data_IF_533762576760
#
_entry.id   IF_533762576760
#
_cell.length_a   1.000
_cell.length_b   1.000
_cell.length_c   1.000
_cell.angle_alpha   90.00
_cell.angle_beta   90.00
_cell.angle_gamma   90.00
#
_symmetry.space_group_name_H-M   'P 1'
#
loop_
_entity.id
_entity.type
_entity.pdbx_description
1 polymer ?
#
# COMPACT_ATOMS: atom_id res chain seq x y z
N UNK A 1 28.77 9.77 -4.77
CA UNK A 1 27.99 8.86 -4.65
C UNK A 1 26.61 9.14 -5.17
N UNK A 2 25.72 8.45 -5.40
CA UNK A 2 24.27 8.70 -6.86
C UNK A 2 23.66 9.30 -5.40
N UNK A 3 22.18 9.93 -5.81
CA UNK A 3 21.32 10.37 -5.01
C UNK A 3 20.47 8.83 -4.89
N UNK A 4 20.38 8.57 -3.23
CA UNK A 4 19.07 8.08 -3.09
C UNK A 4 18.02 7.75 -3.37
N UNK A 5 17.38 6.98 -4.70
CA UNK A 5 16.39 7.06 -5.53
C UNK A 5 15.04 5.98 -4.54
N UNK A 6 14.13 6.81 -4.56
CA UNK A 6 12.94 6.67 -3.72
C UNK A 6 11.62 6.27 -4.31
N UNK A 7 10.73 5.36 -4.40
CA UNK A 7 9.89 5.26 -5.05
C UNK A 7 8.36 5.76 -4.11
N UNK A 8 8.35 6.88 -4.39
CA UNK A 8 6.79 7.13 -3.20
C UNK A 8 5.31 6.63 -2.94
N UNK A 9 5.32 6.12 -2.07
CA UNK A 9 3.84 5.18 -1.91
C UNK A 9 2.85 6.33 -1.62
N UNK A 10 1.83 6.03 -2.26
CA UNK A 10 0.35 6.82 -1.75
C UNK A 10 -0.23 6.83 -0.66
N UNK A 11 1.62 8.28 0.33
CA UNK A 11 1.09 7.92 1.70
C UNK A 11 1.68 9.29 2.15
N UNK A 12 1.05 9.98 3.10
CA UNK A 12 1.34 11.34 3.44
C UNK A 12 3.08 11.52 3.71
N UNK A 13 3.43 10.71 4.15
CA UNK A 13 4.88 10.96 4.93
C UNK A 13 5.85 11.63 3.46
N UNK A 14 5.98 10.94 2.65
CA UNK A 14 7.09 11.81 1.69
C UNK A 14 6.75 12.86 0.91
N UNK A 15 5.55 13.23 1.20
CA UNK A 15 4.89 14.71 1.31
C UNK A 15 5.21 15.72 2.17
N UNK A 16 5.09 15.45 3.42
CA UNK A 16 5.43 15.96 4.44
C UNK A 16 6.77 15.87 4.52
N UNK A 17 7.49 15.02 3.86
CA UNK A 17 9.33 15.04 4.29
C UNK A 17 9.81 16.00 3.40
N UNK A 18 9.14 16.08 2.20
CA UNK A 18 9.91 17.38 0.81
C UNK A 18 9.46 19.00 1.65
N UNK A 19 7.67 19.11 1.98
CA UNK A 19 7.27 19.84 2.50
C UNK A 19 8.40 20.82 3.45
N UNK A 20 8.45 19.66 4.76
CA UNK A 20 9.09 20.41 5.80
C UNK A 20 11.05 20.42 5.88
N UNK A 21 11.48 19.82 4.50
CA UNK A 21 12.88 19.28 4.30
C UNK A 21 13.49 18.72 5.15
N UNK A 22 12.11 17.50 5.42
CA UNK A 22 13.06 16.20 6.72
C UNK A 22 14.45 15.80 5.98
N UNK A 23 14.21 15.44 4.67
CA UNK A 23 15.36 14.72 3.98
C UNK A 23 16.37 15.31 4.07
N UNK A 24 16.74 16.90 3.79
CA UNK A 24 17.38 17.99 3.74
C UNK A 24 18.09 17.21 5.51
N UNK A 25 17.18 17.66 6.43
CA UNK A 25 17.62 17.69 7.84
C UNK A 25 18.27 16.41 8.41
N UNK A 26 17.78 15.22 7.45
CA UNK A 26 18.80 14.13 8.02
C UNK A 26 20.15 14.25 7.01
N UNK A 27 19.99 15.02 6.03
CA UNK A 27 21.33 14.80 5.41
C UNK A 27 21.30 13.46 4.27
N UNK A 28 20.03 13.55 4.02
CA UNK A 28 19.65 12.63 2.72
C UNK A 28 19.68 13.51 1.14
N UNK A 29 20.87 13.13 0.73
CA UNK A 29 20.66 13.31 -1.04
C UNK A 29 19.80 12.37 -1.43
N UNK A 30 18.74 12.52 -1.77
CA UNK A 30 17.22 12.06 -2.81
C UNK A 30 16.74 12.23 -4.31
N UNK A 31 16.41 11.34 -4.80
CA UNK A 31 15.66 11.72 -6.08
C UNK A 31 13.88 10.55 -5.88
N UNK A 32 12.65 11.16 -5.91
CA UNK A 32 11.86 10.68 -5.74
C UNK A 32 11.52 10.34 -7.44
N UNK A 33 10.56 9.07 -7.63
CA UNK A 33 10.61 7.93 -8.92
C UNK A 33 9.49 8.90 -9.42
N UNK A 34 9.33 9.92 -10.27
CA UNK A 34 8.40 10.08 -10.53
C UNK A 34 7.11 9.75 -11.50
N UNK A 35 7.40 8.26 -11.84
CA UNK A 35 6.60 7.58 -12.76
C UNK A 35 5.78 6.89 -11.50
N UNK A 36 6.15 6.85 -10.38
CA UNK A 36 5.13 6.18 -9.26
C UNK A 36 4.27 6.85 -8.36
N UNK A 37 4.63 8.24 -8.66
CA UNK A 37 3.88 9.25 -7.80
C UNK A 37 2.42 9.35 -8.61
N UNK A 38 2.15 8.73 -9.77
CA UNK A 38 0.60 9.35 -10.51
C UNK A 38 0.01 7.86 -10.01
N UNK A 39 -0.50 7.16 -8.95
CA UNK A 39 -1.78 5.98 -9.58
C UNK A 39 -2.67 6.33 -10.51
N UNK A 40 -2.63 7.74 -10.60
CA UNK A 40 -3.17 8.07 -12.38
C UNK A 40 -2.37 8.44 -13.41
N UNK A 41 -1.62 7.85 -13.31
CA UNK A 41 0.30 8.16 -14.29
C UNK A 41 -0.75 6.93 -15.58
N UNK A 42 -0.40 7.31 -16.71
CA UNK A 42 -0.26 6.47 -17.89
C UNK A 42 0.42 5.53 -17.66
N UNK A 43 0.25 4.44 -17.25
CA UNK A 43 0.50 2.86 -16.61
C UNK A 43 0.16 2.21 -18.12
N UNK A 44 -0.05 2.41 -19.26
CA UNK A 44 -0.93 1.35 -20.07
C UNK A 44 -0.18 0.56 -20.90
N UNK A 45 1.33 0.98 -20.55
CA UNK A 45 1.94 0.11 -21.08
C UNK A 45 2.37 -0.86 -20.38
N UNK A 46 2.35 -1.19 -19.25
CA UNK A 46 2.52 -2.37 -17.81
C UNK A 46 1.94 -3.76 -18.71
N UNK A 47 1.13 -3.67 -19.55
CA UNK A 47 0.00 -4.87 -19.83
C UNK A 47 -0.54 -5.19 -18.51
N UNK A 48 -1.07 -6.70 -18.49
CA UNK A 48 -1.82 -7.03 -17.14
C UNK A 48 -0.85 -7.27 -16.44
N UNK A 49 0.49 -6.96 -16.48
CA UNK A 49 1.18 -7.43 -15.38
C UNK A 49 1.51 -6.63 -14.15
N UNK A 50 0.46 -6.29 -13.51
CA UNK A 50 0.07 -5.19 -12.28
C UNK A 50 0.43 -5.56 -10.72
N UNK A 51 0.84 -5.23 -10.02
CA UNK A 51 0.82 -5.64 -8.62
C UNK A 51 2.17 -6.19 -8.41
N UNK A 52 2.55 -7.60 -7.86
CA UNK A 52 3.73 -8.21 -7.15
C UNK A 52 4.79 -8.06 -8.74
N UNK A 53 4.62 -8.24 -9.22
CA UNK A 53 5.28 -7.78 -10.67
C UNK A 53 6.20 -6.77 -11.08
N UNK A 54 5.20 -5.41 -10.74
CA UNK A 54 5.57 -4.28 -10.80
C UNK A 54 7.11 -4.19 -9.11
N UNK A 55 6.27 -4.45 -8.11
CA UNK A 55 6.86 -4.50 -7.09
C UNK A 55 8.58 -4.86 -7.14
N UNK A 56 8.34 -6.25 -7.58
CA UNK A 56 9.60 -7.00 -8.32
C UNK A 56 10.57 -6.04 -9.56
N UNK A 57 9.84 -5.43 -10.00
CA UNK A 57 11.00 -4.13 -11.05
C UNK A 57 11.12 -3.42 -10.16
N UNK A 58 10.41 -2.29 -9.75
CA UNK A 58 10.94 -1.16 -8.60
C UNK A 58 11.49 -1.48 -7.97
N UNK A 59 11.56 -2.62 -7.13
CA UNK A 59 13.02 -3.10 -6.37
C UNK A 59 14.19 -3.33 -7.08
N UNK A 60 14.33 -3.58 -8.28
CA UNK A 60 15.38 -2.97 -8.97
C UNK A 60 15.76 -1.44 -9.23
N UNK A 61 15.22 -1.22 -9.34
CA UNK A 61 15.24 0.22 -9.94
C UNK A 61 15.66 1.46 -9.36
N UNK A 62 14.99 1.16 -8.16
CA UNK A 62 14.65 2.12 -6.81
C UNK A 62 15.54 1.33 -5.21
N UNK A 63 16.35 2.36 -4.45
CA UNK A 63 16.68 1.98 -3.22
C UNK A 63 15.56 1.72 -2.02
N UNK A 64 14.84 2.62 -2.12
CA UNK A 64 13.63 2.05 -1.52
C UNK A 64 12.24 2.12 -2.35
N UNK A 65 11.35 0.98 -2.08
CA UNK A 65 10.06 1.44 -2.29
C UNK A 65 9.07 0.46 -1.14
N UNK A 66 7.63 0.67 -1.48
CA UNK A 66 6.78 0.47 -0.75
C UNK A 66 5.59 -0.77 -0.91
N UNK A 67 4.89 -1.57 -0.58
CA UNK A 67 4.17 -2.48 -1.31
C UNK A 67 3.30 -3.42 -0.04
N UNK A 68 1.95 -4.12 -0.26
CA UNK A 68 1.41 -4.58 0.65
C UNK A 68 2.72 -6.06 1.20
N UNK A 69 2.51 -6.59 2.33
CA UNK A 69 3.78 -7.23 3.12
C UNK A 69 3.48 -8.53 2.47
N UNK A 70 2.93 -8.70 1.63
CA UNK A 70 2.91 -10.04 1.18
C UNK A 70 3.32 -10.16 0.17
N UNK A 71 2.86 -9.27 -0.45
CA UNK A 71 3.97 -9.16 -1.93
C UNK A 71 5.27 -8.73 -1.87
N UNK A 72 5.71 -7.82 -0.66
CA UNK A 72 7.05 -7.55 -0.31
C UNK A 72 7.97 -9.05 0.21
N UNK A 73 6.80 -9.77 1.16
CA UNK A 73 7.19 -10.40 1.81
C UNK A 73 7.97 -11.52 0.25
N UNK A 74 6.99 -11.94 -0.58
CA UNK A 74 7.42 -12.72 -1.82
C UNK A 74 8.58 -12.58 -2.34
N UNK A 75 8.72 -10.99 -2.57
CA UNK A 75 9.52 -10.48 -3.33
C UNK A 75 11.05 -10.82 -2.73
N UNK A 76 11.01 -10.06 -1.39
CA UNK A 76 12.45 -11.13 -0.82
C UNK A 76 12.71 -12.09 -0.52
N UNK A 77 11.85 -13.12 -0.65
CA UNK A 77 11.98 -14.29 -0.44
C UNK A 77 12.21 -14.53 -1.69
N UNK A 78 12.23 -14.10 -2.68
CA UNK A 78 12.63 -14.38 -4.41
C UNK A 78 14.12 -14.05 -4.52
N UNK A 79 14.67 -13.00 -3.49
CA UNK A 79 15.90 -12.18 -4.27
C UNK A 79 15.75 -11.37 -4.82
N UNK A 80 14.84 -10.54 -4.96
CA UNK A 80 14.22 -9.14 -5.34
C UNK A 80 14.12 -8.23 -4.91
N UNK A 81 15.29 -8.21 -3.57
CA UNK A 81 15.62 -6.93 -2.58
C UNK A 81 15.34 -7.64 -1.27
N UNK A 82 15.25 -6.57 -0.23
CA UNK A 82 15.16 -6.81 1.02
C UNK A 82 14.12 -6.39 1.73
N UNK A 83 13.55 -7.29 2.41
CA UNK A 83 12.18 -6.60 3.46
C UNK A 83 13.43 -5.48 4.25
N UNK A 84 12.68 -4.62 4.98
CA UNK A 84 12.79 -3.53 5.99
C UNK A 84 12.17 -4.09 7.19
N UNK A 85 13.23 -4.61 8.16
CA UNK A 85 12.69 -5.14 9.22
C UNK A 85 12.15 -4.09 10.31
N UNK A 86 12.71 -3.21 10.26
CA UNK A 86 12.74 -2.14 11.84
C UNK A 86 11.34 -1.38 12.03
N UNK A 87 10.95 -1.31 10.12
CA UNK A 87 9.27 -0.78 10.22
C UNK A 87 8.43 -1.72 9.62
N UNK A 88 7.00 -1.38 9.78
CA UNK A 88 6.36 -1.56 8.65
C UNK A 88 4.91 -0.80 8.59
N UNK A 89 3.99 -0.40 8.09
CA UNK A 89 2.79 0.45 8.27
C UNK A 89 1.46 -0.32 7.93
N UNK A 90 0.34 0.04 8.18
CA UNK A 90 -0.77 0.03 7.92
C UNK A 90 -1.72 0.67 7.34
N UNK A 91 -2.61 0.52 6.33
CA UNK A 91 -3.38 1.27 5.51
C UNK A 91 -4.44 0.88 5.31
N UNK A 92 -5.03 1.57 5.87
CA UNK A 92 -7.29 1.19 6.07
C UNK A 92 -7.55 1.30 4.22
N UNK A 93 -8.47 0.13 4.44
CA UNK A 93 -8.69 -0.38 3.61
C UNK A 93 -10.30 -1.09 3.60
N UNK A 94 -11.19 -1.20 2.37
CA UNK A 94 -12.19 -1.55 2.89
C UNK A 94 -13.03 -1.86 1.66
N UNK A 95 -14.28 -2.33 1.87
CA UNK A 95 -15.14 -3.32 0.70
C UNK A 95 -16.44 -2.25 0.76
N UNK A 96 -16.51 -1.20 -0.32
CA UNK A 96 -17.45 -0.20 -0.61
C UNK A 96 -18.51 -0.89 -1.89
N UNK A 97 -19.80 -0.39 -0.93
CA UNK A 97 -20.70 -0.42 -2.19
C UNK A 97 -21.64 0.66 -2.21
N UNK A 98 -22.68 0.70 -3.04
CA UNK A 98 -23.53 1.95 -3.37
C UNK A 98 -24.70 1.72 -2.06
N UNK A 99 -24.82 2.83 -1.19
CA UNK A 99 -25.83 2.90 0.06
C UNK A 99 -27.09 2.30 -0.26
N UNK A 100 -27.61 2.25 -1.21
CA UNK A 100 -28.74 2.37 -1.67
C UNK A 100 -28.80 0.23 -1.93
N UNK A 101 -27.63 0.08 -2.03
CA UNK A 101 -27.31 -1.75 -2.51
C UNK A 101 -27.99 -2.50 -1.22
N UNK A 102 -28.55 -4.01 -1.63
CA UNK A 102 -29.23 -4.77 -0.75
C UNK A 102 -27.91 -5.54 0.26
N UNK A 103 -26.82 -5.06 -0.20
CA UNK A 103 -25.33 -5.58 0.47
C UNK A 103 -25.37 -5.03 1.67
N UNK A 104 -25.47 -5.58 2.74
CA UNK A 104 -25.26 -4.97 4.67
C UNK A 104 -24.30 -5.91 5.14
N UNK A 105 -23.74 -6.65 4.96
CA UNK A 105 -23.45 -7.89 6.06
C UNK A 105 -22.14 -8.35 5.09
N UNK A 106 -21.19 -8.86 5.85
CA UNK A 106 -19.89 -9.37 4.40
C UNK A 106 -20.21 -10.76 3.81
N UNK A 107 -21.32 -11.29 4.62
CA UNK A 107 -22.34 -12.69 4.17
C UNK A 107 -23.09 -12.01 3.19
N UNK A 108 -23.68 -11.38 3.16
CA UNK A 108 -24.06 -10.96 1.57
C UNK A 108 -23.49 -10.20 0.28
N UNK A 109 -22.04 -10.18 0.39
CA UNK A 109 -20.96 -10.54 -0.58
C UNK A 109 -21.01 -11.57 -1.33
N UNK A 110 -21.15 -12.69 -0.73
CA UNK A 110 -21.40 -13.87 -1.62
C UNK A 110 -21.96 -14.26 -3.00
N UNK A 111 -20.62 -14.59 -4.08
CA UNK A 111 -20.61 -14.89 -4.78
C UNK A 111 -20.63 -13.49 -5.77
N UNK A 112 -20.84 -12.16 -5.14
CA UNK A 112 -21.13 -10.94 -5.61
C UNK A 112 -19.63 -10.91 -6.12
N UNK A 113 -19.01 -10.01 -7.53
CA UNK A 113 -17.50 -9.53 -8.27
C UNK A 113 -17.40 -8.49 -6.95
N UNK A 114 -16.47 -8.35 -7.01
CA UNK A 114 -15.64 -7.54 -6.01
C UNK A 114 -14.55 -7.26 -6.69
N UNK A 115 -14.22 -6.08 -6.81
CA UNK A 115 -13.35 -5.22 -8.00
C UNK A 115 -12.12 -5.40 -6.91
N UNK A 116 -11.08 -5.72 -7.28
CA UNK A 116 -9.79 -5.78 -6.66
C UNK A 116 -8.29 -5.45 -7.46
N UNK A 117 -7.15 -5.06 -7.21
CA UNK A 117 -6.25 -4.73 -8.06
C UNK A 117 -5.57 -6.42 -8.06
N UNK A 118 -4.96 -6.82 -9.09
CA UNK A 118 -4.33 -8.02 -9.03
C UNK A 118 -3.41 -7.88 -8.61
N UNK A 119 -2.69 -9.17 -7.07
CA UNK A 119 -1.55 -9.46 -6.68
C UNK A 119 -1.18 -8.10 -5.99
N UNK A 120 -2.39 -7.13 -5.61
CA UNK A 120 -2.10 -5.87 -4.51
C UNK A 120 -2.70 -5.80 -2.96
N UNK A 121 -2.55 -5.11 -2.15
CA UNK A 121 -2.90 -5.41 -0.87
C UNK A 121 -4.63 -5.57 -0.61
N UNK A 122 -5.38 -5.29 -1.62
CA UNK A 122 -6.74 -5.23 -1.80
C UNK A 122 -7.15 -6.16 -2.58
N UNK A 123 -6.20 -7.22 -2.98
CA UNK A 123 -6.65 -8.78 -3.44
C UNK A 123 -6.42 -9.51 -1.92
N UNK A 124 -4.89 -9.43 -1.49
CA UNK A 124 -4.97 -10.33 -0.20
C UNK A 124 -6.08 -10.31 1.07
N UNK A 125 -5.75 -8.93 1.51
CA UNK A 125 -6.83 -8.01 2.43
C UNK A 125 -8.17 -8.59 2.18
N UNK A 126 -9.01 -8.42 0.88
CA UNK A 126 -10.12 -9.03 0.25
C UNK A 126 -10.59 -10.09 1.11
N UNK A 127 -9.71 -10.94 0.49
CA UNK A 127 -9.62 -12.66 0.63
C UNK A 127 -9.63 -13.23 2.20
N UNK A 128 -8.71 -12.35 3.01
CA UNK A 128 -7.96 -12.91 4.45
C UNK A 128 -9.45 -12.47 5.07
N UNK A 129 -9.93 -10.76 4.76
CA UNK A 129 -10.83 -10.87 5.70
C UNK A 129 -12.58 -11.10 5.41
N UNK A 130 -12.63 -11.71 4.32
CA UNK A 130 -14.00 -12.20 4.05
C UNK A 130 -14.10 -14.22 4.19
N UNK A 131 -12.47 -14.32 4.61
CA UNK A 131 -12.51 -15.94 4.95
C UNK A 131 -13.40 -16.29 6.27
N UNK A 132 -13.26 -15.43 7.15
CA UNK A 132 -14.15 -15.86 8.47
C UNK A 132 -15.73 -15.74 7.98
N UNK A 133 -16.34 -15.41 7.02
CA UNK A 133 -17.32 -14.87 6.50
C UNK A 133 -17.95 -15.86 5.52
N UNK A 134 -17.29 -16.16 4.99
CA UNK A 134 -17.26 -16.63 3.14
C UNK A 134 -16.37 -18.52 3.07
N UNK A 135 -17.39 -19.04 2.42
CA UNK A 135 -15.93 -20.54 1.65
C UNK A 135 -15.51 -19.72 1.22
N UNK A 136 -13.95 -19.89 0.74
CA UNK A 136 -13.56 -19.88 -0.56
C UNK A 136 -14.02 -20.01 -1.83
N UNK A 137 -15.07 -20.56 -2.16
CA UNK A 137 -15.47 -20.70 -3.39
C UNK A 137 -17.09 -19.16 -3.59
N UNK A 138 -16.90 -19.02 -2.56
CA UNK A 138 -17.79 -17.67 -2.49
C UNK A 138 -17.73 -16.60 -2.72
N UNK A 139 -16.13 -16.37 -2.51
CA UNK A 139 -15.14 -14.96 -2.91
C UNK A 139 -15.28 -14.88 -4.12
N UNK A 140 -15.87 -14.29 -4.88
CA UNK A 140 -15.71 -13.81 -6.13
C UNK A 140 -15.02 -13.12 -6.13
N UNK A 141 -13.54 -12.88 -6.98
CA UNK A 141 -12.85 -11.03 -7.27
C UNK A 141 -12.68 -11.00 -8.77
N UNK A 142 -12.87 -10.10 -9.20
CA UNK A 142 -12.83 -9.17 -10.49
C UNK A 142 -11.54 -8.28 -10.78
N UNK A 143 -10.51 -8.81 -11.32
CA UNK A 143 -9.42 -8.02 -11.68
C UNK A 143 -9.61 -7.19 -12.82
N UNK A 144 -11.10 -7.23 -13.67
CA UNK A 144 -11.33 -6.67 -15.06
C UNK A 144 -11.18 -4.90 -14.88
N UNK A 145 -10.93 -4.52 -13.71
CA UNK A 145 -11.81 -3.04 -13.53
C UNK A 145 -10.73 -1.74 -13.55
N UNK A 146 -9.17 -2.50 -13.52
CA UNK A 146 -8.25 -1.40 -13.47
C UNK A 146 -7.43 -1.38 -12.15
N UNK A 147 -6.76 -0.01 -12.18
CA UNK A 147 -6.00 0.65 -11.00
C UNK A 147 -7.11 1.01 -10.10
N UNK A 148 -6.67 1.56 -8.93
CA UNK A 148 -7.38 1.82 -8.09
C UNK A 148 -8.61 3.31 -7.75
N UNK A 149 -7.78 3.84 -8.64
CA UNK A 149 -9.11 4.97 -9.18
C UNK A 149 -10.25 5.06 -9.91
N UNK A 150 -9.64 3.60 -11.16
CA UNK A 150 -10.54 3.28 -11.91
C UNK A 150 -11.11 2.64 -11.25
N UNK A 151 -11.19 1.92 -10.22
CA UNK A 151 -12.18 1.23 -9.46
C UNK A 151 -13.44 1.93 -8.89
N UNK A 152 -12.37 2.49 -8.41
CA UNK A 152 -13.53 4.03 -7.53
C UNK A 152 -14.23 4.67 -8.43
N UNK A 153 -14.31 5.26 -9.54
CA UNK A 153 -14.88 5.21 -10.53
C UNK A 153 -15.70 4.62 -10.97
N UNK A 154 -15.37 3.23 -11.43
CA UNK A 154 -16.38 2.29 -12.11
C UNK A 154 -17.41 2.15 -10.80
N UNK A 155 -17.62 2.15 -9.79
CA UNK A 155 -18.55 1.91 -8.07
C UNK A 155 -19.34 3.17 -8.44
N UNK A 156 -18.55 4.51 -8.51
CA UNK A 156 -19.16 5.80 -8.54
C UNK A 156 -20.38 5.82 -9.85
N UNK A 157 -20.13 5.35 -11.22
CA UNK A 157 -20.21 5.22 -11.98
C UNK A 157 -21.84 3.58 -12.24
N UNK A 158 -21.64 3.18 -10.90
CA UNK A 158 -22.80 2.54 -10.73
C UNK A 158 -22.61 1.08 -11.79
N UNK A 159 -21.24 0.57 -12.27
CA UNK A 159 -20.46 -0.43 -13.56
C UNK A 159 -19.89 -1.76 -12.74
N UNK A 160 -19.76 -1.14 -11.15
CA UNK A 160 -20.13 -2.41 -10.92
C UNK A 160 -20.12 -2.52 -9.14
N UNK A 161 -20.64 -3.87 -8.94
CA UNK A 161 -21.50 -3.65 -7.31
C UNK A 161 -20.64 -3.68 -6.12
N UNK A 162 -19.36 -3.99 -6.28
CA UNK A 162 -18.32 -3.95 -5.05
C UNK A 162 -17.07 -3.77 -5.76
N UNK A 163 -16.42 -2.56 -4.29
CA UNK A 163 -14.82 -2.53 -5.07
C UNK A 163 -13.93 -2.75 -3.49
N UNK A 164 -13.39 -3.04 -3.43
CA UNK A 164 -11.73 -2.83 -2.62
C UNK A 164 -10.90 -1.69 -2.55
N UNK A 165 -11.26 -0.42 -1.20
CA UNK A 165 -10.43 0.59 -1.94
C UNK A 165 -9.73 1.09 -0.52
N UNK A 166 -8.29 1.78 -0.92
CA UNK A 166 -7.69 2.20 0.45
C UNK A 166 -7.23 3.94 0.03
N UNK A 167 -6.27 3.94 0.76
CA UNK A 167 -5.24 5.63 0.59
C UNK A 167 -6.91 6.81 -0.05
N UNK A 168 -6.25 7.43 -0.38
CA UNK A 168 -7.78 8.57 -0.84
C UNK A 168 -8.80 8.28 -1.12
N UNK A 169 -9.13 7.15 -2.08
CA UNK A 169 -10.04 6.71 -2.71
C UNK A 169 -11.10 6.10 -0.97
N UNK A 170 -10.27 5.50 -0.25
CA UNK A 170 -11.73 4.92 0.44
C UNK A 170 -11.90 6.31 1.49
N UNK A 171 -11.63 7.72 2.17
CA UNK A 171 -11.81 8.27 2.57
C UNK A 171 -12.86 9.15 1.74
N UNK A 172 -12.99 9.42 0.14
CA UNK A 172 -13.58 9.62 -0.71
C UNK A 172 -14.99 8.77 -0.80
N UNK A 173 -14.79 7.59 -0.70
CA UNK A 173 -16.38 7.43 -0.87
C UNK A 173 -17.01 7.10 0.82
N UNK A 174 -16.29 7.31 1.68
CA UNK A 174 -17.17 7.21 3.15
C UNK A 174 -17.71 8.99 2.89
N UNK A 175 -16.68 9.94 2.67
CA UNK A 175 -17.79 11.16 2.29
C UNK A 175 -18.74 11.32 0.80
N UNK A 176 -18.53 10.57 0.49
CA UNK A 176 -19.97 10.38 -0.71
C UNK A 176 -20.66 9.45 -0.18
N UNK A 177 -20.94 9.15 0.85
CA UNK A 177 -21.88 8.17 1.49
C UNK A 177 -21.81 6.75 1.22
N UNK A 178 -21.12 5.76 0.50
CA UNK A 178 -21.08 4.49 0.07
C UNK A 178 -20.83 4.20 1.27
N UNK A 179 -21.41 2.77 1.11
CA UNK A 179 -21.99 1.65 2.60
C UNK A 179 -20.00 0.97 2.24
N UNK A 180 -19.79 0.93 3.68
CA UNK A 180 -18.29 0.48 3.34
C UNK A 180 -18.99 -0.84 4.47
N UNK A 181 -18.73 -2.31 3.52
CA UNK A 181 -19.60 -3.26 4.07
C UNK A 181 -18.54 -3.84 5.23
N UNK A 182 -17.31 -3.84 4.81
CA UNK A 182 -16.07 -4.63 5.60
C UNK A 182 -14.76 -3.94 5.71
N UNK A 183 -14.28 -4.03 7.06
CA UNK A 183 -12.90 -3.30 7.20
C UNK A 183 -12.15 -4.25 6.95
N UNK A 184 -11.13 -3.92 5.52
CA UNK A 184 -9.98 -4.60 5.20
C UNK A 184 -8.46 -4.36 5.71
N UNK A 185 -8.44 -3.40 6.22
CA UNK A 185 -7.48 -2.81 6.61
C UNK A 185 -5.78 -3.74 6.80
N UNK A 186 -4.84 -3.58 5.84
CA UNK A 186 -4.08 -4.17 5.61
C UNK A 186 -2.44 -3.86 6.27
N UNK A 187 -1.47 -4.91 6.32
CA UNK A 187 -0.16 -3.86 6.88
C UNK A 187 0.84 -4.06 5.45
N UNK A 188 1.52 -3.19 5.10
CA UNK A 188 2.72 -2.43 4.12
C UNK A 188 3.60 -2.37 4.82
N UNK A 189 5.07 -3.00 3.95
CA UNK A 189 5.93 -3.25 4.12
C UNK A 189 7.37 -2.25 3.28
N UNK A 190 8.46 -2.21 3.06
CA UNK A 190 9.13 -1.38 2.66
C UNK A 190 10.20 -2.39 1.82
N UNK A 191 10.84 -2.68 0.87
CA UNK A 191 11.44 -2.83 0.30
C UNK A 191 12.47 -2.15 -0.23
N UNK A 192 13.91 -2.29 -0.03
CA UNK A 192 15.59 -2.12 -0.32
C UNK A 192 15.89 -3.04 -0.97
N UNK A 193 16.53 -2.30 -1.80
CA UNK A 193 17.68 -2.83 -2.99
C UNK A 193 18.73 -3.21 -1.98
N UNK A 194 19.11 -4.46 -2.78
CA UNK A 194 20.60 -5.01 -2.37
C UNK A 194 21.43 -4.33 -1.89
N UNK A 195 21.48 -3.96 -3.41
CA UNK A 195 22.89 -2.53 -3.10
C UNK A 195 22.67 -1.08 -2.32
N UNK A 196 21.63 -0.81 -1.83
CA UNK A 196 21.05 0.38 -1.57
C UNK A 196 21.88 0.71 -0.33
N UNK A 197 22.73 1.86 -0.11
CA UNK A 197 23.32 2.02 0.91
C UNK A 197 22.66 1.86 2.50
N UNK A 198 23.24 1.15 3.50
CA UNK A 198 21.60 1.29 4.43
C UNK A 198 21.94 2.73 5.65
N UNK A 199 22.67 3.53 5.31
CA UNK A 199 23.26 4.53 6.08
C UNK A 199 21.70 5.59 5.51
N UNK A 200 21.74 5.58 4.08
CA UNK A 200 20.85 6.75 3.19
C UNK A 200 19.20 6.01 3.95
N UNK A 201 18.97 4.52 3.79
CA UNK A 201 17.80 4.04 3.75
C UNK A 201 17.42 4.11 5.77
N UNK A 202 18.42 4.02 6.48
CA UNK A 202 17.75 5.23 8.11
C UNK A 202 17.83 6.17 8.01
N UNK A 203 18.39 7.01 6.88
CA UNK A 203 18.03 8.53 7.08
C UNK A 203 16.72 8.82 6.60
N UNK A 204 16.29 8.01 5.32
CA UNK A 204 15.12 8.02 4.78
C UNK A 204 13.69 7.79 6.07
N UNK A 205 14.00 6.48 6.55
CA UNK A 205 13.21 6.11 7.68
C UNK A 205 13.08 7.12 9.10
N UNK A 206 14.24 7.62 8.90
CA UNK A 206 13.97 8.76 10.38
C UNK A 206 13.37 9.87 9.87
N UNK A 207 13.72 10.38 8.45
CA UNK A 207 12.88 11.39 7.46
C UNK A 207 10.99 10.98 8.12
N UNK A 208 10.94 10.40 7.83
CA UNK A 208 9.58 9.49 7.47
C UNK A 208 9.08 9.38 9.08
N UNK A 209 9.95 8.84 10.34
CA UNK A 209 9.24 8.88 11.79
C UNK A 209 9.05 10.67 12.11
N UNK A 210 9.89 11.53 11.70
CA UNK A 210 9.52 13.11 11.85
C UNK A 210 8.22 13.25 11.07
N UNK A 211 7.69 12.92 9.63
CA UNK A 211 6.66 12.59 8.97
C UNK A 211 5.93 12.75 10.02
N UNK A 212 5.71 11.22 10.20
CA UNK A 212 4.81 10.39 11.30
C UNK A 212 4.31 11.16 12.39
N UNK A 213 4.88 11.42 13.17
CA UNK A 213 5.30 12.80 14.35
C UNK A 213 4.16 14.03 13.91
N UNK A 214 4.73 14.35 12.30
CA UNK A 214 3.66 15.72 12.03
C UNK A 214 1.92 14.89 12.07
N UNK A 215 2.05 13.90 11.31
CA UNK A 215 0.54 13.40 11.37
C UNK A 215 -0.13 12.85 12.07
N UNK A 216 0.56 12.45 13.26
CA UNK A 216 -0.10 12.28 14.48
C UNK A 216 -0.56 13.31 15.30
N UNK A 217 0.04 14.60 15.11
CA UNK A 217 -0.13 15.64 15.77
C UNK A 217 -1.11 16.52 14.79
N UNK A 218 -1.36 16.80 13.82
CA UNK A 218 -2.30 17.82 13.23
C UNK A 218 -2.01 17.06 11.41
N UNK A 219 -2.49 15.85 11.10
CA UNK A 219 -2.84 15.53 10.07
C UNK A 219 -3.87 16.42 9.01
N UNK A 220 -4.70 17.17 9.29
CA UNK A 220 -5.69 17.98 9.00
C UNK A 220 -5.17 18.98 7.88
N UNK A 221 -3.82 19.25 8.13
CA UNK A 221 -2.82 20.17 7.13
C UNK A 221 -2.17 19.93 6.29
N UNK A 222 -2.16 18.22 5.74
CA UNK A 222 -1.52 17.71 5.21
C UNK A 222 -2.25 16.77 4.18
N UNK A 223 -3.85 16.58 4.54
CA UNK A 223 -4.74 15.52 4.11
C UNK A 223 -5.04 16.36 2.55
N UNK A 224 -4.33 17.44 2.67
CA UNK A 224 -4.83 18.13 1.03
C UNK A 224 -4.12 18.01 -0.48
N UNK A 225 -2.70 17.19 0.27
CA UNK A 225 -1.96 16.21 -1.13
C UNK A 225 -3.20 15.38 -1.29
N UNK A 226 -4.19 14.68 -1.07
CA UNK A 226 -4.67 13.86 -1.71
C UNK A 226 -5.62 14.63 -2.79
N UNK A 227 -5.46 15.80 -3.13
CA UNK A 227 -6.30 16.15 -3.84
C UNK A 227 -5.53 15.79 -5.49
N UNK A 228 -4.62 16.07 -5.52
CA UNK A 228 -3.03 16.37 -6.50
C UNK A 228 -3.34 14.85 -7.35
N UNK A 229 -3.92 13.82 -6.43
CA UNK A 229 -3.82 12.10 -7.02
C UNK A 229 -4.87 11.77 -7.94
N UNK A 230 -6.26 12.76 -7.28
CA UNK A 230 -7.25 12.82 -7.58
C UNK A 230 -7.94 13.17 -9.03
N UNK A 231 -8.29 11.66 -10.25
CA UNK A 231 -9.01 12.42 -11.19
C UNK A 231 -9.62 13.27 -11.04
N UNK A 232 -9.64 14.58 -11.80
CA UNK A 232 -9.90 16.00 -12.24
C UNK A 232 -11.62 16.13 -11.65
N UNK A 233 -12.32 15.10 -12.76
CA UNK A 233 -13.88 15.17 -12.47
C UNK A 233 -14.26 15.51 -11.00
N UNK A 234 -13.12 14.64 -10.05
CA UNK A 234 -13.77 14.54 -8.29
C UNK A 234 -13.03 15.68 -7.72
N UNK A 235 -12.04 16.29 -8.08
CA UNK A 235 -11.11 17.27 -7.33
C UNK A 235 -11.90 18.60 -6.61
N UNK A 236 -13.26 18.77 -7.59
CA UNK A 236 -14.09 19.85 -6.25
C UNK A 236 -15.02 19.41 -5.69
N UNK A 237 -15.34 18.24 -5.97
CA UNK A 237 -16.15 17.41 -4.60
C UNK A 237 -15.86 17.10 -3.12
N UNK A 238 -14.18 17.30 -3.51
CA UNK A 238 -13.24 16.37 -2.59
C UNK A 238 -12.95 17.66 -1.01
N UNK A 239 -13.76 17.27 -0.02
CA UNK A 239 -13.54 18.06 1.60
C UNK A 239 -12.39 17.16 2.00
N UNK A 240 -10.92 17.76 1.81
CA UNK A 240 -10.09 16.82 2.30
C UNK A 240 -9.98 16.74 3.99
N UNK A 241 -10.25 18.08 4.55
CA UNK A 241 -10.34 18.13 5.95
C UNK A 241 -10.87 16.53 6.62
N UNK A 242 -12.03 16.38 6.00
CA UNK A 242 -12.92 14.76 6.24
C UNK A 242 -11.89 13.81 6.11
N UNK A 243 -10.90 13.52 5.30
CA UNK A 243 -10.08 12.38 5.29
C UNK A 243 -8.64 12.31 6.51
N UNK A 244 -8.71 11.31 6.78
CA UNK A 244 -7.94 10.42 8.00
C UNK A 244 -6.52 10.45 7.35
N UNK A 245 -5.23 9.89 7.92
CA UNK A 245 -4.22 10.58 7.32
C UNK A 245 -3.46 9.02 6.32
N UNK A 246 -4.27 8.33 6.28
CA UNK A 246 -4.11 7.11 5.32
C UNK A 246 -3.15 5.90 6.16
N UNK A 247 -2.36 5.46 5.32
CA UNK A 247 -1.16 4.89 5.87
C UNK A 247 -0.53 5.60 6.94
N UNK A 248 -0.34 4.22 8.08
CA UNK A 248 0.62 5.38 9.30
C UNK A 248 1.37 4.10 9.51
N UNK A 249 2.74 4.37 9.67
CA UNK A 249 4.40 3.73 9.67
C UNK A 249 4.23 3.58 11.40
N UNK A 250 4.64 2.57 11.46
CA UNK A 250 4.83 1.40 12.82
C UNK A 250 6.21 1.41 12.85
N UNK A 251 6.98 2.15 14.01
CA UNK A 251 8.46 1.87 13.94
C UNK A 251 8.75 0.68 14.84
N UNK A 252 8.44 -0.66 14.51
CA UNK A 252 8.40 -1.57 15.28
C UNK A 252 9.09 -2.71 14.70
N UNK A 253 9.45 -3.99 14.78
CA UNK A 253 9.73 -4.78 13.81
C UNK A 253 9.35 -5.36 13.23
N UNK A 254 8.83 -5.64 11.98
CA UNK A 254 8.66 -6.62 11.38
C UNK A 254 9.22 -8.43 11.54
N UNK A 255 8.48 -8.75 12.46
CA UNK A 255 8.64 -10.22 12.78
C UNK A 255 9.16 -11.49 12.28
N UNK A 256 9.98 -12.67 12.06
CA UNK A 256 9.70 -13.98 11.37
C UNK A 256 8.88 -14.57 11.47
N UNK A 257 7.52 -14.28 12.70
CA UNK A 257 6.01 -14.80 12.88
C UNK A 257 5.69 -14.10 11.69
N UNK A 258 5.57 -13.28 11.73
CA UNK A 258 4.86 -12.57 10.66
C UNK A 258 4.83 -12.67 9.28
N UNK A 259 6.26 -13.13 8.89
CA UNK A 259 6.84 -13.27 7.45
C UNK A 259 6.13 -14.81 7.26
N UNK A 260 6.69 -15.79 8.22
CA UNK A 260 6.44 -17.07 7.91
C UNK A 260 4.94 -17.32 8.28
N UNK A 261 4.06 -16.53 8.76
CA UNK A 261 3.01 -17.00 8.92
C UNK A 261 2.08 -16.35 7.34
N UNK A 262 2.49 -15.07 7.11
CA UNK A 262 2.28 -14.71 5.30
C UNK A 262 2.19 -15.52 4.29
N UNK A 263 3.74 -16.42 4.43
CA UNK A 263 4.27 -16.96 3.17
C UNK A 263 3.47 -18.16 3.45
N UNK A 264 2.85 -18.76 4.36
CA UNK A 264 1.69 -19.89 4.69
C UNK A 264 0.73 -19.28 4.20
N UNK A 265 0.06 -18.60 4.47
CA UNK A 265 -1.16 -17.92 4.04
C UNK A 265 -0.94 -18.30 2.60
N UNK A 266 -0.10 -17.13 1.88
CA UNK A 266 0.04 -17.18 0.09
C UNK A 266 0.24 -18.47 0.27
N UNK A 267 0.72 -19.23 0.67
CA UNK A 267 1.42 -20.82 -0.29
C UNK A 267 -0.11 -21.87 -0.07
N UNK A 268 -1.24 -21.41 0.95
CA UNK A 268 -2.34 -22.42 1.01
C UNK A 268 -3.28 -21.80 0.19
N UNK A 269 -3.71 -20.88 -0.34
CA UNK A 269 -4.11 -20.07 -1.64
C UNK A 269 -3.53 -20.42 -3.28
N UNK A 270 -2.20 -20.49 -3.14
CA UNK A 270 -1.84 -20.97 -4.59
C UNK A 270 -1.68 -19.43 -5.33
N UNK A 271 -1.68 -17.91 -4.58
CA UNK A 271 -1.99 -16.85 -5.41
C UNK A 271 -0.43 -16.47 -6.63
N UNK A 272 -0.17 -17.48 -6.18
CA UNK A 272 1.19 -17.24 -7.06
C UNK A 272 1.79 -17.89 -8.55
N UNK A 273 1.75 -17.94 -9.12
CA UNK A 273 2.10 -19.27 -10.38
C UNK A 273 3.83 -19.56 -9.98
N UNK A 274 4.65 -18.51 -9.74
CA UNK A 274 5.90 -18.58 -10.00
C UNK A 274 6.54 -18.99 -8.86
N UNK A 275 6.07 -19.45 -7.87
CA UNK A 275 6.68 -20.06 -6.54
C UNK A 275 6.70 -18.46 -5.66
N UNK A 276 7.04 -19.31 -4.46
CA UNK A 276 7.52 -18.20 -3.10
C UNK A 276 8.54 -17.72 -2.78
N UNK A 277 9.46 -17.97 -3.49
CA UNK A 277 11.10 -17.78 -3.00
C UNK A 277 11.10 -18.95 -2.13
N UNK A 278 12.57 -19.13 -2.05
CA UNK A 278 13.17 -20.15 -1.14
C UNK A 278 14.22 -19.53 0.16
N UNK A 279 14.67 -18.33 0.64
CA UNK A 279 14.63 -17.33 1.00
C UNK A 279 14.75 -17.57 2.39
N UNK A 280 15.09 -18.09 3.72
CA UNK A 280 14.48 -17.65 5.06
C UNK A 280 14.27 -16.06 5.42
N UNK A 281 13.56 -15.60 6.77
CA UNK A 281 13.26 -14.41 7.35
C UNK A 281 15.04 -13.84 7.54
N UNK A 282 16.17 -14.56 7.88
CA UNK A 282 17.28 -13.96 7.88
C UNK A 282 17.72 -13.45 6.72
N UNK A 283 17.86 -14.22 5.66
CA UNK A 283 18.15 -13.50 3.93
C UNK A 283 17.66 -12.86 3.38
N UNK A 284 16.11 -12.88 3.66
CA UNK A 284 15.12 -12.16 3.12
C UNK A 284 15.13 -10.24 3.71
N UNK A 285 15.29 -10.31 5.03
CA UNK A 285 15.64 -8.97 5.20
C UNK A 285 17.07 -8.17 5.87
N UNK A 286 16.14 -6.89 5.97
CA UNK A 286 17.60 -5.99 6.24
C UNK A 286 16.81 -5.12 7.52
N UNK A 287 17.64 -5.67 8.59
CA UNK A 287 18.05 -4.61 9.63
C UNK A 287 19.17 -3.48 9.85
N UNK A 288 18.64 -2.22 9.92
CA UNK A 288 19.98 -1.23 9.74
C UNK A 288 20.07 -1.49 11.61
N UNK A 289 21.55 -0.99 12.17
CA UNK A 289 22.09 -1.09 13.14
C UNK A 289 21.41 0.12 13.42
N UNK A 290 21.24 0.01 15.23
CA UNK A 290 19.82 0.90 15.82
C UNK A 290 20.68 1.64 15.83
N UNK A 291 20.11 2.71 15.89
CA UNK A 291 20.53 4.30 16.29
C UNK A 291 19.60 4.92 17.13
N UNK A 292 20.38 4.51 18.18
CA UNK A 292 20.08 4.96 19.74
C UNK A 292 19.72 6.89 19.30
N UNK A 293 18.62 6.72 19.51
CA UNK A 293 18.31 7.99 19.93
C UNK A 293 19.14 9.19 20.14
N UNK A 294 20.10 9.77 19.94
CA UNK A 294 20.53 11.01 21.28
C UNK A 294 19.27 12.27 21.33
N UNK A 295 19.06 11.80 22.71
CA UNK A 295 17.79 12.44 23.14
C UNK A 295 17.76 14.05 23.45
#
# INVERSE_FOLDING_TARGET
MGKFIIAPHMRLHEWIAVEKGYFEQVDLEYKLEDQLLSATGNRHDLGDRTGAYQTFETGRTCDVSSACHWTVNVAAASGHGKLYASAYSVSPCGIFVPYDSDIKSPEDLANIPISVGFQSGSHYSTIQSLEPFLSQHDINLSFADGLLFKRMENLVDGKVPAVSLFSGPYYFMEQLGFRKVLDTSFMMAAMVAEDADLDDVEKYFGALRLAQKDIDLRQELYTHYYRDEFPERFRDQMDTRLFGPGERIVFEPYSREIFDESRKWIAERNIFDDGLGDLSYEQSIVTPKVFELVN
#
